data_IF_731699203879
#
_entry.id   IF_731699203879
#
_cell.length_a   1.000
_cell.length_b   1.000
_cell.length_c   1.000
_cell.angle_alpha   90.00
_cell.angle_beta   90.00
_cell.angle_gamma   90.00
#
_symmetry.space_group_name_H-M   'P 1'
#
loop_
_entity.id
_entity.type
_entity.pdbx_description
1 polymer ?
#
# COMPACT_ATOMS: atom_id res chain seq x y z
N UNK A 1 20.32 -33.11 4.58
CA UNK A 1 20.09 -32.05 3.60
C UNK A 1 19.10 -31.19 4.32
N UNK A 2 19.87 -30.08 4.56
CA UNK A 2 19.38 -28.94 5.42
C UNK A 2 18.43 -28.08 4.85
N UNK A 3 17.22 -28.74 3.95
CA UNK A 3 16.54 -28.00 3.58
C UNK A 3 15.67 -26.94 3.83
N UNK A 4 15.72 -26.62 5.74
CA UNK A 4 14.64 -25.49 6.24
C UNK A 4 16.13 -24.34 6.26
N UNK A 5 17.31 -24.97 6.28
CA UNK A 5 18.04 -23.67 7.02
C UNK A 5 18.61 -22.89 5.20
N UNK A 6 18.46 -22.97 3.94
CA UNK A 6 18.48 -22.28 3.11
C UNK A 6 17.45 -21.31 3.22
N UNK A 7 16.29 -21.20 3.87
CA UNK A 7 15.09 -20.51 3.74
C UNK A 7 15.05 -19.18 4.91
N UNK A 8 16.00 -19.34 5.89
CA UNK A 8 16.75 -18.27 6.48
C UNK A 8 17.96 -17.62 6.18
N UNK A 9 18.90 -17.87 5.67
CA UNK A 9 19.82 -17.00 4.93
C UNK A 9 19.46 -15.91 4.10
N UNK A 10 18.54 -16.74 3.28
CA UNK A 10 18.28 -15.84 1.97
C UNK A 10 17.57 -14.83 2.65
N UNK A 11 16.59 -14.85 4.22
CA UNK A 11 15.25 -14.20 4.50
C UNK A 11 16.05 -12.94 4.78
N UNK A 12 16.94 -13.01 5.86
CA UNK A 12 17.73 -11.72 6.83
C UNK A 12 18.58 -11.05 5.39
N UNK A 13 19.35 -11.65 4.53
CA UNK A 13 19.61 -10.87 3.37
C UNK A 13 18.98 -9.72 2.60
N UNK A 14 17.75 -10.16 2.50
CA UNK A 14 16.98 -9.98 1.46
C UNK A 14 15.72 -8.85 2.44
N UNK A 15 15.90 -8.76 3.56
CA UNK A 15 15.44 -7.89 4.77
C UNK A 15 16.46 -6.33 4.81
N UNK A 16 17.62 -6.65 4.52
CA UNK A 16 18.48 -6.13 5.07
C UNK A 16 18.83 -5.04 3.47
N UNK A 17 18.81 -5.39 2.27
CA UNK A 17 18.12 -5.42 1.59
C UNK A 17 17.24 -4.27 1.09
N UNK A 18 15.92 -4.41 1.44
CA UNK A 18 14.74 -4.32 1.40
C UNK A 18 14.48 -3.09 2.50
N UNK A 19 15.16 -3.03 3.35
CA UNK A 19 15.32 -1.83 4.15
C UNK A 19 15.99 -0.62 3.58
N UNK A 20 17.26 -0.85 2.56
CA UNK A 20 18.20 0.32 1.89
C UNK A 20 17.45 0.59 0.57
N UNK A 21 16.07 0.29 0.19
CA UNK A 21 15.31 0.01 -1.05
C UNK A 21 14.59 0.86 -0.42
N UNK A 22 14.22 1.61 -1.84
CA UNK A 22 12.73 2.37 -1.64
C UNK A 22 11.41 1.70 -1.95
N UNK A 23 10.30 1.99 -2.11
CA UNK A 23 9.56 1.31 -1.89
C UNK A 23 8.98 0.81 -3.13
N UNK A 24 9.00 1.99 -4.12
CA UNK A 24 9.53 1.61 -5.64
C UNK A 24 10.07 0.33 -6.34
N UNK A 25 11.40 0.53 -5.90
CA UNK A 25 12.25 -0.59 -6.04
C UNK A 25 11.72 -1.84 -5.93
N UNK A 26 11.01 -2.17 -4.43
CA UNK A 26 10.41 -3.33 -3.55
C UNK A 26 9.21 -3.15 -4.96
N UNK A 27 8.36 -2.81 -5.68
CA UNK A 27 7.47 -3.21 -6.24
C UNK A 27 7.90 -3.50 -7.67
N UNK A 28 9.45 -2.65 -8.41
CA UNK A 28 9.57 -3.04 -9.75
C UNK A 28 9.90 -4.87 -9.06
N UNK A 29 10.72 -5.30 -8.24
CA UNK A 29 11.16 -6.19 -8.02
C UNK A 29 10.09 -7.53 -7.92
N UNK A 30 9.36 -7.33 -7.74
CA UNK A 30 7.62 -7.86 -7.89
C UNK A 30 7.28 -7.91 -9.06
N UNK A 31 7.46 -6.87 -9.63
CA UNK A 31 7.37 -6.69 -10.87
C UNK A 31 8.03 -8.28 -11.80
N UNK A 32 9.07 -7.74 -11.83
CA UNK A 32 9.98 -8.57 -12.46
C UNK A 32 10.33 -10.14 -11.95
N UNK A 33 9.86 -10.51 -11.08
CA UNK A 33 9.31 -11.56 -10.63
C UNK A 33 8.28 -11.97 -11.30
N UNK A 34 7.02 -11.77 -11.65
CA UNK A 34 6.34 -12.13 -12.38
C UNK A 34 6.37 -12.19 -13.86
N UNK A 35 7.44 -10.97 -14.40
CA UNK A 35 8.00 -11.31 -15.99
C UNK A 35 8.98 -12.32 -15.70
N UNK A 36 9.52 -13.25 -14.65
CA UNK A 36 9.78 -14.31 -14.87
C UNK A 36 9.05 -15.41 -14.84
N UNK A 37 8.36 -15.34 -13.95
CA UNK A 37 7.81 -16.26 -13.83
C UNK A 37 6.33 -16.73 -14.88
N UNK A 38 6.35 -15.52 -15.82
CA UNK A 38 5.62 -15.61 -16.57
C UNK A 38 3.72 -15.69 -16.09
N UNK A 39 3.56 -15.55 -14.57
CA UNK A 39 2.41 -15.16 -14.09
C UNK A 39 2.54 -14.56 -12.86
N UNK A 40 1.59 -14.48 -12.37
CA UNK A 40 1.29 -13.77 -11.16
C UNK A 40 2.36 -14.87 -9.81
N UNK A 41 3.47 -13.38 -9.24
CA UNK A 41 3.64 -14.15 -7.75
C UNK A 41 2.62 -14.46 -6.57
N UNK A 42 3.09 -15.77 -6.17
CA UNK A 42 2.65 -15.93 -4.71
C UNK A 42 3.43 -15.70 -3.77
N UNK A 43 2.57 -15.33 -2.33
CA UNK A 43 3.27 -14.99 -1.33
C UNK A 43 4.75 -15.93 -0.72
N UNK A 44 4.47 -17.07 -0.91
CA UNK A 44 5.43 -17.84 -0.39
C UNK A 44 6.54 -17.38 -1.37
N UNK A 45 6.78 -17.31 -2.82
CA UNK A 45 7.78 -16.94 -3.89
C UNK A 45 8.55 -15.95 -3.63
N UNK A 46 8.22 -15.44 -2.70
CA UNK A 46 8.55 -13.63 -1.83
C UNK A 46 9.40 -14.18 -0.81
N UNK A 47 10.98 -13.53 -0.84
CA UNK A 47 11.40 -13.82 0.17
C UNK A 47 11.96 -12.90 1.12
N UNK A 48 10.84 -12.97 2.51
CA UNK A 48 10.59 -11.81 3.54
C UNK A 48 9.54 -11.03 3.58
N UNK A 49 8.49 -11.75 2.67
CA UNK A 49 7.09 -11.13 2.35
C UNK A 49 6.34 -10.73 3.82
N UNK A 50 7.15 -11.03 5.17
CA UNK A 50 6.04 -10.74 6.65
C UNK A 50 6.84 -9.19 6.43
N UNK A 51 7.95 -9.07 5.90
CA UNK A 51 8.72 -7.30 5.83
C UNK A 51 7.97 -6.49 4.82
N UNK A 52 8.04 -7.17 3.56
CA UNK A 52 7.05 -6.08 2.26
C UNK A 52 5.66 -5.78 2.54
N UNK A 53 5.16 -7.02 3.63
CA UNK A 53 3.79 -6.54 3.99
C UNK A 53 3.69 -5.67 5.36
N UNK A 54 4.91 -5.32 6.53
CA UNK A 54 4.56 -4.38 7.30
C UNK A 54 4.99 -3.05 6.26
N UNK A 55 6.17 -3.39 5.92
CA UNK A 55 6.31 -1.60 4.63
C UNK A 55 5.14 -1.27 3.54
N UNK A 56 4.94 -2.15 2.67
CA UNK A 56 4.13 -1.83 1.83
C UNK A 56 2.52 -1.97 1.97
N UNK A 57 2.13 -2.91 2.74
CA UNK A 57 0.94 -3.50 3.25
C UNK A 57 0.75 -4.17 2.90
N UNK A 58 -0.61 -5.22 2.94
CA UNK A 58 -0.88 -6.51 2.14
C UNK A 58 -1.27 -6.72 0.86
N UNK A 59 -0.97 -8.33 0.68
CA UNK A 59 -0.14 -8.29 -0.96
C UNK A 59 -1.23 -7.96 -1.72
N UNK A 60 -2.35 -8.04 -2.17
CA UNK A 60 -3.81 -7.10 -2.86
C UNK A 60 -3.08 -6.04 -3.07
N UNK A 61 -2.63 -5.08 -1.98
CA UNK A 61 -2.10 -3.66 -2.25
C UNK A 61 -1.03 -3.52 -3.41
N UNK A 62 -0.45 -4.57 -2.79
CA UNK A 62 1.36 -4.48 -2.69
C UNK A 62 0.73 -5.21 -4.86
N UNK A 63 0.30 -6.13 -5.11
CA UNK A 63 -0.03 -6.10 -6.72
C UNK A 63 -0.72 -4.66 -7.24
N UNK A 64 -1.62 -3.91 -6.37
CA UNK A 64 -1.96 -2.77 -6.85
C UNK A 64 -1.39 -1.88 -7.32
N UNK A 65 -0.23 -1.58 -6.57
CA UNK A 65 0.33 -0.20 -6.61
C UNK A 65 1.85 -0.66 -7.90
N UNK A 66 2.12 -2.12 -7.71
CA UNK A 66 2.65 -2.89 -8.65
C UNK A 66 2.37 -2.70 -10.25
N UNK A 67 1.16 -2.30 -10.47
CA UNK A 67 0.27 -2.11 -11.60
C UNK A 67 -0.15 -3.81 -12.24
N UNK A 68 0.38 -5.19 -11.46
CA UNK A 68 0.15 -6.19 -11.59
C UNK A 68 -1.63 -6.78 -11.51
N UNK A 69 -2.51 -6.20 -10.78
CA UNK A 69 -3.69 -6.42 -10.55
C UNK A 69 -4.94 -4.98 -10.36
N UNK A 70 -5.46 -4.70 -11.62
CA UNK A 70 -6.61 -3.54 -10.61
C UNK A 70 -6.68 -3.47 -10.01
N UNK A 71 -7.32 -2.19 -9.31
CA UNK A 71 -8.30 -2.10 -7.89
C UNK A 71 -9.04 -2.37 -8.24
N UNK A 72 -9.92 -3.35 -6.93
CA UNK A 72 -11.03 -3.64 -7.01
C UNK A 72 -12.30 -2.30 -6.80
N UNK A 73 -13.24 -2.68 -8.16
CA UNK A 73 -14.00 -2.01 -7.87
C UNK A 73 -14.96 -1.13 -6.56
N UNK A 74 -15.04 -2.36 -5.57
CA UNK A 74 -15.66 -1.83 -4.06
C UNK A 74 -14.36 -1.00 -3.17
N UNK A 75 -13.07 -1.73 -3.59
CA UNK A 75 -11.92 -0.85 -3.12
C UNK A 75 -11.98 1.24 -3.73
N UNK A 76 -12.30 0.77 -5.09
CA UNK A 76 -12.11 2.39 -5.99
C UNK A 76 -13.53 3.39 -5.20
N UNK A 77 -14.57 2.58 -4.80
CA UNK A 77 -16.04 3.16 -4.41
C UNK A 77 -15.37 3.10 -2.86
N UNK A 78 -15.16 2.88 -2.11
CA UNK A 78 -14.62 2.94 -0.64
C UNK A 78 -13.92 4.35 -0.58
N UNK A 79 -12.30 4.48 -2.10
CA UNK A 79 -11.77 5.51 -1.98
C UNK A 79 -12.79 6.72 -2.04
N UNK A 80 -13.40 6.79 -2.82
CA UNK A 80 -14.17 7.65 -3.92
C UNK A 80 -15.44 8.38 -2.41
N UNK A 81 -15.87 7.42 -2.39
CA UNK A 81 -16.49 7.75 -0.60
C UNK A 81 -15.99 8.53 0.61
N UNK A 82 -14.32 8.05 0.92
CA UNK A 82 -13.57 8.41 1.89
C UNK A 82 -13.18 10.21 1.02
N UNK A 83 -13.07 10.46 -0.06
CA UNK A 83 -12.74 11.43 -0.62
C UNK A 83 -14.04 12.84 -0.66
N UNK A 84 -14.60 12.04 -0.94
CA UNK A 84 -16.32 12.84 -1.14
C UNK A 84 -16.82 13.52 0.63
N UNK A 85 -16.56 12.63 1.60
CA UNK A 85 -16.81 13.06 2.68
C UNK A 85 -15.56 13.79 3.20
N UNK A 86 -14.15 13.92 2.74
CA UNK A 86 -13.52 14.24 3.36
C UNK A 86 -13.78 15.69 2.82
N UNK A 87 -14.08 15.91 1.60
CA UNK A 87 -14.46 17.06 0.68
C UNK A 87 -15.71 18.20 1.37
N UNK A 88 -17.14 17.22 1.71
CA UNK A 88 -18.11 17.85 2.83
C UNK A 88 -17.78 18.07 4.31
N UNK A 89 -16.41 17.38 4.66
CA UNK A 89 -16.24 18.18 5.81
C UNK A 89 -15.15 19.19 6.24
N UNK A 90 -14.56 19.26 4.99
CA UNK A 90 -14.09 20.76 4.31
C UNK A 90 -15.17 21.94 4.44
N UNK A 91 -16.20 21.42 3.30
CA UNK A 91 -17.11 22.88 3.30
C UNK A 91 -17.88 22.99 4.51
N UNK A 92 -17.94 21.89 5.36
CA UNK A 92 -18.93 22.17 6.41
C UNK A 92 -18.10 23.08 7.54
N UNK A 93 -16.70 22.80 7.52
CA UNK A 93 -15.47 23.99 9.10
C UNK A 93 -16.15 25.35 8.18
N UNK A 94 -16.36 25.60 6.86
CA UNK A 94 -16.60 26.84 6.71
C UNK A 94 -17.93 27.72 6.51
N UNK A 95 -18.73 27.41 7.15
CA UNK A 95 -20.27 27.16 6.96
C UNK A 95 -20.47 27.89 8.76
N UNK A 96 -19.55 27.10 9.46
CA UNK A 96 -19.93 27.51 11.23
C UNK A 96 -19.16 28.80 11.01
N UNK A 97 -18.30 29.02 10.74
CA UNK A 97 -17.21 30.52 10.68
C UNK A 97 -18.01 31.53 10.18
N UNK A 98 -18.98 31.53 9.55
CA UNK A 98 -19.82 32.59 8.98
C UNK A 98 -21.12 33.00 9.71
N UNK A 99 -21.80 31.59 10.55
CA UNK A 99 -22.69 32.58 11.42
C UNK A 99 -22.09 32.96 12.91
N UNK A 100 -20.70 33.04 13.56
CA UNK A 100 -20.08 33.43 14.38
C UNK A 100 -19.58 34.89 14.52
N UNK A 101 -20.21 35.47 13.20
CA UNK A 101 -20.13 36.93 13.16
C UNK A 101 -20.98 38.30 13.38
N UNK A 102 -22.08 37.66 13.77
CA UNK A 102 -23.40 38.56 13.91
C UNK A 102 -24.04 38.56 15.15
N UNK A 103 -23.19 39.24 16.06
CA UNK A 103 -23.88 39.21 17.75
C UNK A 103 -22.82 40.10 18.10
N UNK A 104 -22.95 41.16 18.07
CA UNK A 104 -22.33 42.45 18.98
C UNK A 104 -22.40 44.08 17.94
N UNK A 105 -22.41 45.13 18.31
CA UNK A 105 -23.16 45.52 19.28
C UNK A 105 -24.51 46.46 19.03
N UNK A 106 -25.44 46.64 20.58
CA UNK A 106 -26.19 47.85 20.53
C UNK A 106 -24.70 48.70 21.05
#
# INVERSE_FOLDING_TARGET
MDSVKYLKENYEECITQYRRETDEQLYQRVRDLATKLGRLPIKSEIPAFDYLKYRLGNWPRIMENAGLKPVSEKRRRMLEQRVQKKKEKCCRKNKNTLIKGSASDD
#
